data_IF_641150008214
#
_entry.id   IF_641150008214
#
_cell.length_a   1.000
_cell.length_b   1.000
_cell.length_c   1.000
_cell.angle_alpha   90.00
_cell.angle_beta   90.00
_cell.angle_gamma   90.00
#
_symmetry.space_group_name_H-M   'P 1'
#
loop_
_entity.id
_entity.type
_entity.pdbx_description
1 polymer ?
#
# COMPACT_ATOMS: atom_id res chain seq x y z
N UNK A 1 -7.77 -7.93 -13.25
CA UNK A 1 -7.36 -6.35 -13.62
C UNK A 1 -6.93 -6.08 -12.29
N UNK A 2 -5.85 -5.57 -11.70
CA UNK A 2 -5.72 -4.89 -10.31
C UNK A 2 -6.09 -3.79 -10.00
N UNK A 3 -6.81 -2.94 -9.19
CA UNK A 3 -7.30 -1.59 -9.16
C UNK A 3 -6.63 -1.08 -8.16
N UNK A 4 -4.99 -0.85 -7.97
CA UNK A 4 -4.30 0.04 -7.90
C UNK A 4 -3.56 1.02 -8.41
N UNK A 5 -2.91 2.07 -7.73
CA UNK A 5 -1.91 2.99 -8.38
C UNK A 5 -1.20 3.84 -7.18
N UNK A 6 0.08 3.69 -7.73
CA UNK A 6 1.00 4.53 -7.08
C UNK A 6 1.18 5.60 -7.34
N UNK A 7 0.62 6.55 -6.18
CA UNK A 7 0.64 8.16 -5.84
C UNK A 7 1.36 8.89 -5.58
N UNK A 8 1.88 8.53 -5.28
CA UNK A 8 3.66 9.07 -4.50
C UNK A 8 4.38 7.86 -4.62
N UNK A 9 5.74 8.60 -4.08
CA UNK A 9 6.94 8.07 -4.07
C UNK A 9 7.82 8.70 -3.48
N UNK A 10 8.14 8.41 -1.80
CA UNK A 10 8.40 9.31 -0.93
C UNK A 10 10.43 9.01 -1.10
N UNK A 11 10.69 7.93 -2.04
CA UNK A 11 11.54 7.36 -2.07
C UNK A 11 13.21 7.99 -2.24
N UNK A 12 13.28 8.74 -0.69
CA UNK A 12 14.49 9.54 -0.38
C UNK A 12 15.76 7.95 -0.20
N UNK A 13 17.21 8.70 -0.05
CA UNK A 13 18.23 8.07 -0.10
C UNK A 13 17.86 6.25 0.55
N UNK A 14 17.41 6.31 1.79
CA UNK A 14 17.42 5.74 2.92
C UNK A 14 15.84 5.28 3.24
N UNK A 15 14.36 5.89 2.14
CA UNK A 15 13.00 5.53 2.65
C UNK A 15 12.61 5.07 2.09
N UNK A 16 11.91 3.89 1.19
CA UNK A 16 11.52 3.39 -0.12
C UNK A 16 10.07 3.66 0.66
N UNK A 17 9.57 4.56 1.32
CA UNK A 17 8.14 4.74 1.41
C UNK A 17 7.02 5.27 0.20
N UNK A 18 6.14 4.47 0.00
CA UNK A 18 5.37 4.93 -0.87
C UNK A 18 4.03 5.39 -0.90
N UNK A 19 2.69 5.80 -1.56
CA UNK A 19 1.75 6.04 -1.28
C UNK A 19 0.92 5.40 -1.72
N UNK A 20 -0.45 3.84 -2.09
CA UNK A 20 -0.93 3.64 -3.01
C UNK A 20 -2.14 3.86 -2.68
N UNK A 21 -2.92 4.33 -3.86
CA UNK A 21 -4.61 3.98 -3.68
C UNK A 21 -5.06 2.31 -4.39
N UNK A 22 -5.81 2.16 -3.77
CA UNK A 22 -6.70 0.95 -4.32
C UNK A 22 -8.51 1.42 -4.00
N UNK A 23 -8.77 0.33 -4.85
CA UNK A 23 -10.78 0.32 -4.72
C UNK A 23 -10.83 -0.10 -3.60
N UNK A 24 -10.74 -1.21 -3.34
CA UNK A 24 -11.57 -2.54 -2.32
C UNK A 24 -10.32 -3.09 -1.33
N UNK A 25 -11.26 -3.61 -0.22
CA UNK A 25 -9.87 -4.64 0.39
C UNK A 25 -9.69 -5.93 -1.02
N UNK A 26 -9.95 -6.45 -1.39
CA UNK A 26 -9.45 -7.47 -2.28
C UNK A 26 -8.13 -6.63 -3.38
N UNK A 27 -8.40 -5.53 -3.43
CA UNK A 27 -7.47 -4.76 -4.41
C UNK A 27 -6.45 -4.87 -3.37
N UNK A 28 -6.42 -4.32 -2.54
CA UNK A 28 -5.33 -4.65 -1.36
C UNK A 28 -4.82 -5.44 -1.26
N UNK A 29 -5.24 -6.80 -1.00
CA UNK A 29 -4.70 -7.58 -1.25
C UNK A 29 -4.04 -8.54 -2.36
N UNK A 30 -4.53 -7.84 -3.59
CA UNK A 30 -3.79 -7.91 -4.92
C UNK A 30 -2.22 -7.35 -4.73
N UNK A 31 -2.19 -5.91 -4.15
CA UNK A 31 -1.52 -5.28 -4.08
C UNK A 31 -0.04 -5.88 -3.00
N UNK A 32 -0.53 -6.57 -2.49
CA UNK A 32 0.38 -7.41 -1.17
C UNK A 32 1.54 -8.19 -2.49
N UNK A 33 0.67 -9.00 -3.30
CA UNK A 33 1.48 -9.59 -4.11
C UNK A 33 3.05 -8.99 -4.77
N UNK A 34 2.16 -7.30 -5.07
CA UNK A 34 3.67 -6.55 -5.18
C UNK A 34 4.83 -7.12 -5.09
N UNK A 35 5.91 -7.17 -5.40
CA UNK A 35 6.93 -7.52 -4.97
C UNK A 35 7.67 -6.01 -4.80
N UNK A 36 7.11 -4.99 -5.14
CA UNK A 36 7.60 -3.74 -4.86
C UNK A 36 7.13 -2.76 -3.63
N UNK A 37 5.97 -3.75 -2.87
CA UNK A 37 5.83 -3.31 -1.57
C UNK A 37 7.07 -3.85 -0.42
N UNK A 38 6.86 -2.59 0.37
CA UNK A 38 8.08 -2.77 1.52
C UNK A 38 7.46 -2.54 2.67
N UNK A 39 8.12 -2.29 3.84
CA UNK A 39 7.87 -1.70 4.95
C UNK A 39 7.61 -0.25 5.13
N UNK A 40 6.59 0.16 5.40
CA UNK A 40 6.51 1.65 5.14
C UNK A 40 5.42 2.10 4.22
N UNK A 41 5.42 1.27 3.39
CA UNK A 41 4.36 1.20 2.28
C UNK A 41 2.56 1.92 2.96
N UNK A 42 2.13 2.54 2.21
CA UNK A 42 0.82 3.25 2.79
C UNK A 42 -0.14 2.79 1.51
N UNK A 43 -1.61 2.25 1.80
CA UNK A 43 -2.53 2.30 0.64
C UNK A 43 -3.34 2.48 1.54
N UNK A 44 -4.39 3.35 0.84
CA UNK A 44 -5.79 3.69 1.16
C UNK A 44 -6.75 2.89 -0.10
N UNK A 45 -7.60 3.14 0.95
CA UNK A 45 -9.12 2.26 0.31
C UNK A 45 -9.85 2.88 -0.06
N UNK A 46 -10.01 3.34 -1.01
CA UNK A 46 -11.41 4.34 -2.10
C UNK A 46 -12.68 3.62 -1.18
N UNK A 47 -13.10 2.80 -1.13
CA UNK A 47 -14.35 1.69 -0.90
C UNK A 47 -14.56 2.08 0.79
N UNK A 48 -13.75 1.79 1.42
CA UNK A 48 -13.83 2.09 2.89
C UNK A 48 -13.56 3.09 3.53
N UNK A 49 -12.55 4.01 2.99
CA UNK A 49 -12.08 4.93 3.45
C UNK A 49 -10.97 4.60 4.94
N UNK A 50 -10.65 3.79 4.14
CA UNK A 50 -9.62 3.78 5.58
C UNK A 50 -8.11 3.34 4.88
N UNK A 51 -7.23 3.35 6.01
CA UNK A 51 -5.71 3.53 5.64
C UNK A 51 -5.24 2.72 6.20
N UNK A 52 -4.13 1.97 5.33
CA UNK A 52 -3.19 0.87 6.01
C UNK A 52 -1.71 1.11 5.84
N UNK A 53 -0.81 0.72 6.99
CA UNK A 53 0.70 0.86 6.41
C UNK A 53 0.90 -0.96 6.43
N UNK A 54 2.08 -1.12 5.84
CA UNK A 54 2.37 -2.39 5.94
C UNK A 54 3.96 -2.52 6.77
N UNK A 55 3.43 -3.43 8.01
CA UNK A 55 4.92 -4.20 8.66
C UNK A 55 6.06 -4.73 7.85
N UNK A 56 6.83 -4.93 8.68
CA UNK A 56 8.16 -5.88 8.40
C UNK A 56 7.58 -7.32 7.95
N UNK A 57 6.40 -7.38 8.49
CA UNK A 57 5.78 -8.99 8.69
C UNK A 57 4.95 -9.00 7.17
N UNK A 58 5.07 -8.42 5.91
CA UNK A 58 4.33 -8.86 4.66
C UNK A 58 2.92 -8.36 5.47
N UNK A 59 2.47 -7.89 6.82
CA UNK A 59 0.77 -8.10 7.02
C UNK A 59 0.62 -6.30 7.22
N UNK A 60 -0.70 -5.60 6.59
CA UNK A 60 -1.12 -4.50 6.64
C UNK A 60 -1.64 -4.35 8.00
N UNK A 61 -1.64 -2.99 8.73
CA UNK A 61 -2.06 -2.68 9.50
C UNK A 61 -2.94 -1.14 9.65
N UNK A 62 -3.77 -0.92 10.40
CA UNK A 62 -5.04 0.13 10.18
C UNK A 62 -4.21 1.01 10.78
N UNK A 63 -4.32 2.22 10.16
CA UNK A 63 -4.03 3.84 11.04
C UNK A 63 -5.14 4.30 11.44
#
# INVERSE_FOLDING_TARGET
MDNYILAESWAQANVPNRLWYCMTDDDKNALTQNENIVFGDIVYILSTKKIFIMGNDKNWYEM
#
